data_IF_066125857625
#
_entry.id   IF_066125857625
#
_cell.length_a   1.000
_cell.length_b   1.000
_cell.length_c   1.000
_cell.angle_alpha   90.00
_cell.angle_beta   90.00
_cell.angle_gamma   90.00
#
_symmetry.space_group_name_H-M   'P 1'
#
loop_
_entity.id
_entity.type
_entity.pdbx_description
1 polymer ?
#
# COMPACT_ATOMS: atom_id res chain seq x y z
N UNK A 1 -22.48 13.84 -1.52
CA UNK A 1 -22.39 14.33 -2.97
C UNK A 1 -23.74 13.81 -3.70
N UNK A 2 -24.12 14.11 -4.78
CA UNK A 2 -25.77 13.68 -4.88
C UNK A 2 -25.93 12.44 -5.76
N UNK A 3 -26.62 11.49 -5.69
CA UNK A 3 -26.80 10.49 -6.71
C UNK A 3 -26.77 11.01 -8.14
N UNK A 4 -27.48 11.49 -8.72
CA UNK A 4 -27.30 12.45 -9.89
C UNK A 4 -25.86 12.36 -10.93
N UNK A 5 -24.82 12.59 -9.82
CA UNK A 5 -23.47 12.37 -10.08
C UNK A 5 -23.43 10.89 -11.50
N UNK A 6 -24.17 9.93 -11.07
CA UNK A 6 -24.68 8.53 -12.49
C UNK A 6 -24.79 9.34 -13.52
N UNK A 7 -25.72 10.01 -13.78
CA UNK A 7 -25.98 10.56 -14.93
C UNK A 7 -25.12 11.35 -15.49
N UNK A 8 -23.76 11.70 -15.58
CA UNK A 8 -22.67 12.35 -16.05
C UNK A 8 -21.90 11.33 -16.89
N UNK A 9 -22.53 10.91 -17.90
CA UNK A 9 -22.24 9.62 -19.06
C UNK A 9 -20.78 9.66 -19.47
N UNK A 10 -20.36 11.21 -19.59
CA UNK A 10 -18.88 11.20 -19.98
C UNK A 10 -17.93 11.65 -18.62
N UNK A 11 -18.16 11.21 -17.28
CA UNK A 11 -17.61 11.78 -16.50
C UNK A 11 -16.14 10.34 -16.78
N UNK A 12 -15.09 10.93 -16.86
CA UNK A 12 -13.48 9.66 -16.87
C UNK A 12 -12.91 9.48 -15.73
N UNK A 13 -12.88 10.95 -14.98
CA UNK A 13 -11.77 11.40 -13.61
C UNK A 13 -13.10 11.64 -13.10
N UNK A 14 -13.10 10.91 -11.38
CA UNK A 14 -13.39 11.76 -10.74
C UNK A 14 -12.54 11.37 -9.59
N UNK A 15 -12.06 13.04 -9.04
CA UNK A 15 -11.20 12.99 -8.10
C UNK A 15 -11.34 13.96 -7.36
N UNK A 16 -11.48 13.61 -5.84
CA UNK A 16 -11.90 14.00 -4.86
C UNK A 16 -10.85 13.64 -3.82
N UNK A 17 -9.36 13.91 -3.70
CA UNK A 17 -8.56 13.59 -2.44
C UNK A 17 -8.63 14.84 -1.78
N UNK A 18 -8.11 15.70 -2.16
CA UNK A 18 -8.12 17.19 -1.39
C UNK A 18 -9.88 17.59 -0.80
N UNK A 19 -10.60 16.85 -1.36
CA UNK A 19 -12.18 17.45 -0.93
C UNK A 19 -12.25 17.66 0.38
N UNK A 20 -12.10 19.15 1.01
CA UNK A 20 -12.26 19.16 2.26
C UNK A 20 -13.56 18.51 3.11
N UNK A 21 -14.57 18.66 2.17
CA UNK A 21 -15.52 18.20 2.53
C UNK A 21 -16.19 16.80 3.36
N UNK A 22 -16.71 15.85 4.45
CA UNK A 22 -17.27 15.17 4.59
C UNK A 22 -18.60 14.79 3.55
N UNK A 23 -18.44 14.56 2.34
CA UNK A 23 -19.57 14.18 1.07
C UNK A 23 -20.10 12.70 1.54
N UNK A 24 -21.22 12.35 1.84
CA UNK A 24 -21.12 10.84 1.17
C UNK A 24 -21.35 10.47 0.37
N UNK A 25 -20.60 9.55 -0.65
CA UNK A 25 -20.51 9.41 -1.54
C UNK A 25 -21.42 8.09 -2.22
N UNK A 26 -22.54 8.19 -2.95
CA UNK A 26 -23.47 7.74 -3.41
C UNK A 26 -22.74 6.11 -4.32
N UNK A 27 -23.01 4.77 -3.69
CA UNK A 27 -22.77 4.04 -4.08
C UNK A 27 -23.01 3.70 -6.11
N UNK A 28 -23.91 4.85 -6.34
CA UNK A 28 -23.97 4.51 -8.07
C UNK A 28 -22.53 4.91 -8.87
N UNK A 29 -21.48 5.33 -8.10
CA UNK A 29 -20.29 5.49 -9.05
C UNK A 29 -19.60 4.42 -9.43
N UNK A 30 -19.91 3.51 -8.49
CA UNK A 30 -19.54 1.88 -9.18
C UNK A 30 -20.24 1.52 -10.37
N UNK A 31 -21.03 2.11 -10.62
CA UNK A 31 -21.98 1.80 -12.02
C UNK A 31 -21.36 2.72 -12.94
N UNK A 32 -20.57 3.45 -12.97
CA UNK A 32 -20.39 4.72 -13.90
C UNK A 32 -19.41 3.92 -15.17
N UNK A 33 -20.07 3.51 -16.14
CA UNK A 33 -19.29 2.42 -17.07
C UNK A 33 -17.95 3.65 -17.96
N UNK A 34 -18.08 4.67 -18.06
CA UNK A 34 -17.11 5.60 -18.47
C UNK A 34 -16.13 5.95 -17.61
N UNK A 35 -16.05 5.66 -16.59
CA UNK A 35 -15.18 5.85 -15.40
C UNK A 35 -14.52 5.15 -15.39
N UNK A 36 -12.75 5.66 -15.64
CA UNK A 36 -11.55 5.36 -15.81
C UNK A 36 -11.15 5.53 -14.43
N UNK A 37 -10.93 6.98 -13.26
CA UNK A 37 -10.16 6.79 -12.45
C UNK A 37 -11.44 7.31 -11.47
N UNK A 38 -10.92 6.71 -10.12
CA UNK A 38 -11.77 7.19 -9.05
C UNK A 38 -10.87 6.97 -7.98
N UNK A 39 -10.44 8.63 -7.47
CA UNK A 39 -9.64 8.99 -6.45
C UNK A 39 -10.14 9.35 -5.55
N UNK A 40 -9.89 8.74 -4.20
CA UNK A 40 -10.83 9.28 -2.88
C UNK A 40 -9.50 9.60 -1.95
N UNK A 41 -9.90 10.35 -0.83
CA UNK A 41 -9.01 10.64 0.18
C UNK A 41 -9.17 10.02 1.17
N UNK A 42 -8.17 9.90 2.13
CA UNK A 42 -8.14 8.85 3.39
C UNK A 42 -9.61 9.28 4.40
N UNK A 43 -10.56 10.05 4.44
CA UNK A 43 -11.66 10.17 5.03
C UNK A 43 -12.64 10.26 4.36
N UNK A 44 -12.96 9.54 2.98
CA UNK A 44 -14.28 9.31 2.43
C UNK A 44 -15.04 8.54 2.90
N UNK A 45 -16.26 8.84 3.30
CA UNK A 45 -16.98 8.09 3.66
C UNK A 45 -18.63 7.93 2.47
N UNK A 46 -19.02 7.03 2.51
CA UNK A 46 -19.82 6.05 1.55
C UNK A 46 -21.20 6.41 2.83
N UNK A 47 -22.19 6.52 1.72
CA UNK A 47 -23.46 6.55 2.09
C UNK A 47 -23.92 5.07 3.05
N UNK A 48 -24.15 5.68 4.50
CA UNK A 48 -24.59 4.51 5.09
C UNK A 48 -25.90 3.53 4.64
N UNK A 49 -26.13 2.23 4.43
CA UNK A 49 -26.96 1.19 3.76
C UNK A 49 -28.51 1.66 4.80
N UNK A 50 -29.23 2.44 4.61
CA UNK A 50 -30.80 2.18 4.62
C UNK A 50 -31.63 0.52 3.81
N UNK A 51 -30.30 0.26 2.72
CA UNK A 51 -30.78 -0.46 2.15
C UNK A 51 -30.36 -2.24 2.72
N UNK A 52 -30.89 -2.28 4.10
CA UNK A 52 -30.64 -4.42 4.45
C UNK A 52 -31.67 -5.30 4.02
N UNK A 53 -32.20 -5.10 2.81
CA UNK A 53 -33.71 -5.80 2.13
C UNK A 53 -33.22 -6.05 0.66
N UNK A 54 -31.75 -6.04 -0.01
CA UNK A 54 -31.77 -6.70 -1.17
C UNK A 54 -30.20 -7.45 -1.36
N UNK A 55 -30.27 -9.02 -1.57
CA UNK A 55 -29.44 -9.77 -2.00
C UNK A 55 -29.11 -9.12 -3.81
N UNK A 56 -28.08 -8.49 -3.56
CA UNK A 56 -27.57 -7.13 -5.06
C UNK A 56 -26.15 -8.37 -5.43
N UNK A 57 -26.00 -9.68 -5.63
CA UNK A 57 -24.86 -9.93 -6.60
C UNK A 57 -24.81 -9.28 -7.62
N UNK A 58 -23.60 -8.23 -7.46
CA UNK A 58 -22.62 -7.65 -8.34
C UNK A 58 -23.27 -5.70 -7.90
N UNK A 59 -22.79 -5.17 -7.02
CA UNK A 59 -23.29 -3.87 -6.72
C UNK A 59 -22.19 -2.47 -7.64
N UNK A 60 -20.84 -3.77 -7.76
CA UNK A 60 -19.59 -2.93 -8.40
C UNK A 60 -19.45 -3.35 -10.47
N UNK A 61 -19.71 -2.35 -11.17
CA UNK A 61 -19.51 -2.96 -12.35
C UNK A 61 -18.81 -1.35 -13.09
N UNK A 62 -17.77 -1.85 -13.27
CA UNK A 62 -16.72 -0.73 -13.63
C UNK A 62 -15.54 -1.02 -14.88
N UNK A 63 -16.35 -1.60 -16.21
CA UNK A 63 -15.47 -2.28 -17.25
C UNK A 63 -14.23 -1.49 -17.79
N UNK A 64 -14.14 -0.28 -17.66
CA UNK A 64 -13.26 0.61 -17.82
C UNK A 64 -11.72 1.52 -16.70
N UNK A 65 -12.29 0.89 -15.47
CA UNK A 65 -11.67 1.38 -14.48
C UNK A 65 -10.06 0.96 -14.72
N UNK A 66 -9.07 2.03 -14.66
CA UNK A 66 -7.54 1.53 -14.27
C UNK A 66 -7.32 1.97 -13.48
N UNK A 67 -7.96 2.90 -12.57
CA UNK A 67 -7.40 3.39 -11.47
C UNK A 67 -8.39 3.54 -10.02
N UNK A 68 -8.19 2.50 -8.97
CA UNK A 68 -9.35 2.68 -7.77
C UNK A 68 -7.85 3.12 -6.81
N UNK A 69 -8.29 4.57 -5.84
CA UNK A 69 -7.57 4.99 -5.41
C UNK A 69 -8.21 5.22 -3.55
N UNK A 70 -7.63 4.61 -2.55
CA UNK A 70 -8.09 4.75 -1.27
C UNK A 70 -10.09 4.18 -0.71
N UNK A 71 -10.29 3.28 -1.75
CA UNK A 71 -11.82 2.88 -1.36
C UNK A 71 -11.49 1.54 -0.44
N UNK A 72 -12.92 1.43 0.55
CA UNK A 72 -13.39 1.04 1.39
C UNK A 72 -13.35 -0.59 1.08
N UNK A 73 -12.25 -1.80 1.53
CA UNK A 73 -12.97 -2.78 1.54
C UNK A 73 -14.12 -3.18 1.70
N UNK A 74 -15.28 -2.55 2.63
CA UNK A 74 -16.52 -2.60 3.69
C UNK A 74 -17.28 -2.39 2.45
N UNK A 75 -16.46 -1.94 1.19
CA UNK A 75 -17.87 -1.44 0.05
C UNK A 75 -17.28 -1.86 -1.06
N UNK A 76 -16.16 -2.39 -1.41
CA UNK A 76 -15.66 -2.75 -2.45
C UNK A 76 -14.62 -4.80 -2.08
N UNK A 77 -16.50 -5.31 -2.09
CA UNK A 77 -16.67 -6.38 -1.81
C UNK A 77 -15.21 -7.37 -2.54
N UNK A 78 -14.81 -8.14 -1.77
CA UNK A 78 -13.56 -9.01 -2.59
C UNK A 78 -14.09 -9.69 -4.00
N UNK A 79 -15.46 -10.63 -3.85
CA UNK A 79 -15.14 -10.75 -4.88
C UNK A 79 -15.48 -9.62 -6.51
N UNK A 80 -15.75 -8.29 -6.16
CA UNK A 80 -15.56 -7.67 -7.49
C UNK A 80 -14.21 -7.41 -7.99
N UNK A 81 -13.42 -7.78 -7.46
CA UNK A 81 -11.70 -7.48 -7.66
C UNK A 81 -11.46 -8.03 -8.71
N UNK A 82 -11.72 -9.06 -8.87
CA UNK A 82 -11.62 -9.97 -10.21
C UNK A 82 -12.35 -9.58 -11.31
N UNK A 83 -13.48 -8.89 -11.23
CA UNK A 83 -14.01 -8.25 -12.19
C UNK A 83 -13.23 -7.20 -12.69
N UNK A 84 -11.86 -6.42 -12.20
CA UNK A 84 -11.03 -5.15 -12.40
C UNK A 84 -10.07 -5.43 -13.19
N UNK A 85 -10.20 -6.12 -14.29
CA UNK A 85 -8.95 -6.67 -15.34
C UNK A 85 -8.26 -5.74 -15.76
N UNK A 86 -8.81 -4.36 -15.93
CA UNK A 86 -7.66 -3.50 -16.52
C UNK A 86 -7.13 -2.36 -15.49
N UNK A 87 -7.36 -2.44 -14.28
CA UNK A 87 -6.64 -1.70 -13.24
C UNK A 87 -5.36 -1.64 -13.22
N UNK A 88 -4.86 -0.60 -13.33
CA UNK A 88 -3.32 -0.47 -12.79
C UNK A 88 -2.77 -0.01 -11.67
N UNK A 89 -3.57 0.80 -10.58
CA UNK A 89 -3.70 1.30 -9.53
C UNK A 89 -4.60 0.87 -8.56
N UNK A 90 -4.62 0.26 -7.78
CA UNK A 90 -5.42 -0.22 -6.56
C UNK A 90 -4.98 0.22 -5.14
N UNK A 91 -5.74 1.52 -4.52
CA UNK A 91 -5.47 1.44 -3.02
C UNK A 91 -6.91 1.03 -2.19
N UNK A 92 -6.24 -0.02 -1.52
CA UNK A 92 -7.64 -0.51 -0.27
C UNK A 92 -7.52 -0.42 0.87
N UNK A 93 -8.39 0.30 1.79
CA UNK A 93 -8.67 0.49 3.12
C UNK A 93 -8.96 -0.53 3.64
N UNK A 94 -9.23 -1.01 4.98
CA UNK A 94 -9.83 -1.86 5.83
C UNK A 94 -10.05 -3.45 4.73
N UNK A 95 -9.46 -3.55 4.66
CA UNK A 95 -9.11 -4.71 4.08
C UNK A 95 -9.42 -6.20 4.81
N UNK A 96 -9.87 -7.13 4.57
CA UNK A 96 -10.55 -8.27 5.64
C UNK A 96 -9.84 -9.58 4.67
N UNK A 97 -9.79 -10.79 5.44
CA UNK A 97 -8.75 -11.90 5.03
C UNK A 97 -9.73 -12.45 3.53
N UNK A 98 -11.06 -12.51 3.26
CA UNK A 98 -11.35 -12.10 1.33
C UNK A 98 -11.04 -11.89 0.81
N UNK A 99 -10.61 -10.21 0.68
CA UNK A 99 -9.66 -9.62 -0.36
C UNK A 99 -7.95 -10.35 -0.13
N UNK A 100 -7.41 -10.34 0.89
CA UNK A 100 -6.32 -11.33 0.91
C UNK A 100 -5.99 -12.39 0.25
N UNK A 101 -7.05 -13.35 0.25
CA UNK A 101 -7.48 -14.42 -0.30
C UNK A 101 -7.46 -14.25 -2.07
N UNK A 102 -8.23 -13.20 -2.75
CA UNK A 102 -8.55 -13.03 -3.67
C UNK A 102 -6.97 -12.30 -4.44
N UNK A 103 -6.26 -11.38 -3.61
CA UNK A 103 -5.19 -11.22 -3.95
C UNK A 103 -4.00 -11.69 -4.38
N UNK A 104 -4.20 -12.64 -3.26
CA UNK A 104 -2.99 -14.02 -3.04
C UNK A 104 -3.28 -15.71 -4.23
N UNK A 105 -4.63 -14.81 -5.12
CA UNK A 105 -5.09 -16.22 -5.51
C UNK A 105 -4.34 -16.78 -6.57
N UNK A 106 -4.34 -17.54 -7.74
CA UNK A 106 -3.52 -17.89 -8.37
C UNK A 106 -3.33 -17.37 -9.55
N UNK A 107 -4.62 -15.87 -9.62
CA UNK A 107 -4.31 -15.24 -10.72
C UNK A 107 -4.57 -13.94 -10.28
N UNK A 108 -3.24 -12.90 -10.51
CA UNK A 108 -3.64 -11.15 -10.34
C UNK A 108 -5.08 -10.85 -10.60
N UNK A 109 -5.15 -10.15 -9.38
CA UNK A 109 -6.52 -9.49 -10.22
C UNK A 109 -6.45 -8.42 -11.37
N UNK A 110 -5.23 -7.94 -11.66
CA UNK A 110 -4.92 -7.21 -12.61
C UNK A 110 -3.37 -7.73 -13.47
N UNK A 111 -3.53 -8.12 -14.98
CA UNK A 111 -1.50 -8.31 -14.74
C UNK A 111 -1.31 -7.03 -15.44
N UNK A 112 -2.41 -6.05 -15.33
CA UNK A 112 -1.15 -4.37 -15.43
C UNK A 112 -1.46 -3.77 -14.69
N UNK A 113 -1.39 -4.33 -13.34
CA UNK A 113 -1.72 -3.75 -12.17
C UNK A 113 0.23 -3.08 -11.70
N UNK A 114 0.32 -1.94 -11.61
CA UNK A 114 1.66 -1.53 -11.16
C UNK A 114 1.66 -1.32 -10.10
N UNK A 115 0.58 -0.43 -9.39
CA UNK A 115 0.75 0.29 -7.96
C UNK A 115 -0.54 -0.45 -6.82
N UNK A 116 -0.21 -0.61 -5.61
CA UNK A 116 -0.66 -1.23 -4.51
C UNK A 116 -0.85 -0.68 -3.52
N UNK A 117 -1.48 0.00 -2.86
CA UNK A 117 -2.14 0.09 -1.56
C UNK A 117 -2.69 -0.43 -0.83
N UNK A 118 -2.30 -1.18 0.26
CA UNK A 118 -3.08 -2.53 1.27
C UNK A 118 -3.32 -1.80 2.52
N UNK A 119 -4.12 -1.12 3.41
CA UNK A 119 -3.86 -1.04 4.68
C UNK A 119 -4.58 -2.08 5.42
N UNK A 120 -3.91 -2.97 6.54
CA UNK A 120 -4.48 -3.81 7.11
C UNK A 120 -5.46 -3.56 8.56
N UNK A 121 -6.57 -4.26 9.30
CA UNK A 121 -7.14 -3.61 10.16
C UNK A 121 -7.17 -4.63 11.24
N UNK A 122 -6.47 -6.11 10.81
CA UNK A 122 -5.83 -7.31 11.58
C UNK A 122 -5.26 -8.08 11.00
N UNK A 123 -3.99 -9.15 11.73
CA UNK A 123 -3.39 -10.06 11.20
C UNK A 123 -3.92 -10.85 10.37
N UNK A 124 -3.23 -11.01 9.53
CA UNK A 124 -3.43 -11.93 8.30
C UNK A 124 -2.26 -13.50 8.51
N UNK A 125 -2.53 -14.34 7.89
CA UNK A 125 -1.77 -15.36 7.68
C UNK A 125 -0.42 -15.34 6.27
N UNK A 126 -1.11 -14.83 4.92
CA UNK A 126 0.05 -14.93 4.14
C UNK A 126 -0.76 -13.77 2.70
N UNK A 127 0.35 -13.26 2.29
CA UNK A 127 -0.05 -12.49 1.58
C UNK A 127 1.08 -12.54 -0.18
N UNK A 128 0.09 -13.22 -0.60
CA UNK A 128 1.63 -13.53 -1.93
C UNK A 128 1.51 -12.59 -3.11
N UNK A 129 1.94 -12.01 -3.36
CA UNK A 129 2.01 -10.68 -4.73
C UNK A 129 3.32 -11.63 -5.75
N UNK A 130 3.97 -12.35 -5.62
CA UNK A 130 4.71 -12.94 -6.57
C UNK A 130 4.23 -13.04 -7.81
N UNK A 131 3.24 -13.22 -7.90
CA UNK A 131 2.79 -13.39 -9.36
C UNK A 131 2.26 -11.89 -9.92
N UNK A 132 2.35 -10.85 -9.30
CA UNK A 132 1.99 -9.69 -10.09
C UNK A 132 3.47 -8.35 -10.64
N UNK A 133 3.71 -9.27 -11.92
CA UNK A 133 5.06 -8.85 -12.47
C UNK A 133 4.92 -7.59 -13.33
N UNK A 134 3.87 -6.74 -13.13
CA UNK A 134 3.76 -5.06 -13.58
C UNK A 134 3.80 -4.05 -12.27
N UNK A 135 3.90 -5.09 -11.16
CA UNK A 135 3.57 -4.13 -9.50
C UNK A 135 5.05 -3.68 -9.03
N UNK A 136 5.11 -2.29 -9.32
CA UNK A 136 6.74 -2.20 -9.17
C UNK A 136 6.57 -1.25 -8.04
N UNK A 137 5.43 0.02 -7.32
CA UNK A 137 5.19 -0.04 -6.15
C UNK A 137 3.85 -0.34 -5.39
N UNK A 138 4.99 -0.59 -4.16
CA UNK A 138 3.63 -1.53 -3.30
C UNK A 138 3.88 -0.41 -1.94
N UNK A 139 2.72 -0.15 -1.12
CA UNK A 139 2.40 0.14 -0.24
C UNK A 139 1.63 -0.34 1.15
N UNK A 140 2.40 -0.83 1.90
CA UNK A 140 1.51 -1.75 2.99
C UNK A 140 1.20 -0.67 4.69
N UNK A 141 0.38 -0.65 5.05
CA UNK A 141 -0.28 0.43 6.04
C UNK A 141 -0.94 -0.88 6.87
N UNK A 142 -1.10 -0.54 8.34
CA UNK A 142 -1.78 -1.09 9.17
C UNK A 142 -2.24 -0.06 10.29
N UNK A 143 -3.86 -0.22 10.15
CA UNK A 143 -5.05 0.69 11.16
C UNK A 143 -4.86 0.15 12.40
N UNK A 144 -3.93 -0.93 12.65
CA UNK A 144 -4.15 -1.35 14.37
C UNK A 144 -3.11 -2.15 14.98
N UNK A 145 -3.31 -2.40 16.63
CA UNK A 145 -1.82 -2.71 16.90
C UNK A 145 -1.40 -3.97 17.43
N UNK A 146 -1.35 -4.84 15.95
CA UNK A 146 -0.92 -6.30 15.82
C UNK A 146 -0.02 -6.23 15.20
N UNK A 147 1.30 -7.66 15.77
CA UNK A 147 2.13 -7.73 15.14
C UNK A 147 2.95 -8.34 13.95
N UNK A 148 3.23 -7.31 13.16
CA UNK A 148 4.00 -8.03 11.52
C UNK A 148 5.06 -8.28 11.15
N UNK A 149 5.24 -9.81 10.60
CA UNK A 149 6.25 -10.31 10.49
C UNK A 149 6.63 -10.14 8.74
N UNK A 150 7.24 -10.10 8.10
CA UNK A 150 7.50 -9.61 6.70
C UNK A 150 7.66 -10.81 5.91
N UNK A 151 8.21 -12.12 6.71
CA UNK A 151 8.41 -13.49 6.55
C UNK A 151 6.86 -13.82 5.48
N UNK A 152 5.35 -13.45 6.14
CA UNK A 152 4.23 -13.55 5.46
C UNK A 152 3.85 -12.99 4.40
N UNK A 153 4.81 -12.19 3.68
CA UNK A 153 5.16 -11.96 2.33
C UNK A 153 5.63 -12.45 0.96
N UNK A 154 5.19 -12.62 0.13
CA UNK A 154 5.48 -13.34 -0.97
C UNK A 154 5.72 -11.87 -2.31
N UNK A 155 6.99 -11.06 -2.10
CA UNK A 155 7.04 -10.23 -3.09
C UNK A 155 7.37 -9.90 -4.33
N UNK A 156 6.48 -8.78 -5.24
CA UNK A 156 6.69 -8.88 -6.82
C UNK A 156 7.71 -9.16 -6.93
N UNK A 157 8.47 -9.57 -8.25
CA UNK A 157 9.56 -9.42 -8.62
C UNK A 157 10.37 -8.50 -9.28
N UNK A 158 9.48 -7.62 -9.58
CA UNK A 158 9.75 -6.18 -10.42
C UNK A 158 9.23 -4.57 -9.60
N UNK A 159 9.26 -4.96 -8.15
CA UNK A 159 9.37 -4.03 -7.15
C UNK A 159 10.42 -2.93 -6.93
N UNK A 160 10.26 -1.96 -7.60
CA UNK A 160 11.50 -0.37 -7.15
C UNK A 160 10.82 0.42 -5.98
N UNK A 161 9.59 0.18 -5.53
CA UNK A 161 9.17 1.08 -4.65
C UNK A 161 8.27 0.37 -3.00
N UNK A 162 9.10 1.19 -2.17
CA UNK A 162 8.34 0.22 -0.81
C UNK A 162 7.70 1.12 0.04
N UNK A 163 6.68 1.28 0.45
CA UNK A 163 6.29 2.18 1.97
C UNK A 163 5.92 0.78 2.98
N UNK A 164 6.47 1.21 4.08
CA UNK A 164 5.49 0.50 4.91
C UNK A 164 5.21 1.29 6.22
N UNK A 165 3.91 1.63 6.89
CA UNK A 165 3.80 2.52 7.28
C UNK A 165 2.84 2.03 8.26
N UNK A 166 2.77 2.73 9.75
CA UNK A 166 2.28 2.68 11.09
C UNK A 166 2.24 1.09 11.29
N UNK A 167 3.51 0.50 10.93
CA UNK A 167 3.46 -0.99 11.21
C UNK A 167 3.76 -1.28 12.78
N UNK A 168 3.77 -2.55 13.05
CA UNK A 168 4.44 -2.77 14.13
C UNK A 168 5.09 -3.97 13.89
N UNK A 169 6.65 -3.40 14.08
CA UNK A 169 7.56 -4.67 13.93
C UNK A 169 7.84 -5.81 14.57
N UNK A 170 7.88 -7.13 15.00
CA UNK A 170 8.40 -8.06 16.13
C UNK A 170 9.92 -8.64 15.64
N UNK A 171 10.21 -8.34 14.69
CA UNK A 171 11.62 -8.81 14.01
C UNK A 171 12.30 -7.56 13.31
N UNK A 172 13.71 -7.29 12.99
CA UNK A 172 13.97 -6.79 11.74
C UNK A 172 13.61 -6.90 10.69
N UNK A 173 12.37 -5.99 10.05
CA UNK A 173 12.47 -6.05 8.52
C UNK A 173 13.08 -6.36 7.73
N UNK A 174 14.69 -5.60 7.58
CA UNK A 174 15.88 -5.44 6.77
C UNK A 174 16.28 -6.95 6.64
N UNK A 175 15.99 -8.21 7.33
CA UNK A 175 16.67 -9.49 7.06
C UNK A 175 15.65 -9.90 5.84
N UNK A 176 14.30 -9.63 5.55
CA UNK A 176 13.60 -9.94 4.03
C UNK A 176 13.96 -8.47 3.16
N UNK A 177 13.82 -7.37 3.79
CA UNK A 177 13.81 -6.52 2.14
C UNK A 177 15.26 -6.45 1.81
N UNK A 178 16.00 -6.97 2.50
CA UNK A 178 17.69 -6.43 1.58
C UNK A 178 18.05 -7.42 0.59
N UNK A 179 16.97 -8.31 0.62
CA UNK A 179 17.30 -9.69 -0.40
C UNK A 179 16.37 -9.00 -1.43
N UNK A 180 15.80 -7.66 -1.53
CA UNK A 180 14.38 -7.78 -2.92
C UNK A 180 15.29 -6.75 -3.89
N UNK A 181 15.93 -7.61 -5.34
CA UNK A 181 16.97 -7.81 -6.37
C UNK A 181 16.71 -6.13 -6.86
N UNK A 182 15.56 -5.67 -6.67
CA UNK A 182 14.91 -4.51 -7.86
C UNK A 182 14.71 -2.77 -7.06
N UNK A 183 14.88 -3.14 -5.43
CA UNK A 183 14.37 -2.35 -4.62
C UNK A 183 14.97 -0.97 -4.69
N UNK A 184 14.79 0.36 -5.24
CA UNK A 184 15.68 1.34 -5.51
C UNK A 184 15.03 2.04 -4.68
N UNK A 185 13.80 2.67 -3.85
CA UNK A 185 13.15 3.45 -3.00
C UNK A 185 12.53 2.41 -1.73
N UNK A 186 12.99 2.81 -0.45
CA UNK A 186 12.15 2.52 0.76
C UNK A 186 11.82 3.61 1.88
N UNK A 187 10.77 3.11 2.23
CA UNK A 187 10.47 4.16 3.29
C UNK A 187 9.30 3.74 4.15
N UNK A 188 9.91 4.38 5.34
CA UNK A 188 9.65 3.04 6.73
C UNK A 188 8.67 3.91 7.91
N UNK A 189 7.77 4.42 7.69
CA UNK A 189 7.29 5.59 8.44
C UNK A 189 6.10 5.40 9.08
N UNK A 190 6.38 5.84 10.75
CA UNK A 190 5.44 6.17 12.01
C UNK A 190 5.79 4.47 12.56
N UNK A 191 6.56 3.29 11.86
CA UNK A 191 6.22 1.99 12.26
C UNK A 191 6.79 1.73 14.11
N UNK A 192 6.66 1.21 14.36
CA UNK A 192 6.85 0.48 16.05
C UNK A 192 7.66 -0.61 15.72
N UNK A 193 8.68 -1.09 17.30
CA UNK A 193 9.26 -1.88 17.30
C UNK A 193 9.52 -2.78 18.86
N UNK A 194 9.45 -4.31 18.29
CA UNK A 194 9.59 -4.85 19.67
C UNK A 194 10.84 -4.40 20.49
N UNK A 195 11.07 -4.30 21.61
CA UNK A 195 12.28 -3.82 22.55
C UNK A 195 13.49 -5.25 21.61
N UNK A 196 14.68 -4.79 21.53
CA UNK A 196 15.79 -5.41 21.22
C UNK A 196 16.25 -5.34 19.45
N UNK A 197 15.21 -4.70 18.89
CA UNK A 197 15.14 -4.87 17.47
C UNK A 197 16.30 -3.74 17.04
N UNK A 198 17.20 -3.93 15.87
CA UNK A 198 17.97 -2.77 15.35
C UNK A 198 17.65 -2.99 13.84
N UNK A 199 18.00 -1.60 13.00
CA UNK A 199 17.48 -1.81 11.39
C UNK A 199 18.62 -2.58 10.88
N UNK A 200 18.74 -3.45 10.48
CA UNK A 200 20.43 -3.74 9.72
C UNK A 200 20.27 -3.61 8.41
N UNK A 201 21.21 -2.85 7.91
CA UNK A 201 21.40 -2.68 6.51
C UNK A 201 22.96 -3.09 5.95
N UNK A 202 23.44 -3.61 6.62
CA UNK A 202 24.77 -3.82 6.56
C UNK A 202 24.80 -5.28 5.70
N UNK A 203 26.16 -5.72 4.72
CA UNK A 203 26.62 -7.39 4.19
C UNK A 203 26.48 -7.13 2.75
N UNK A 204 27.38 -7.33 2.15
CA UNK A 204 27.71 -7.48 1.03
C UNK A 204 26.27 -8.42 0.15
N UNK A 205 26.28 -7.69 -0.78
CA UNK A 205 24.59 -7.88 -1.57
C UNK A 205 22.99 -7.31 -1.05
N UNK A 206 23.45 -6.87 0.07
CA UNK A 206 22.16 -6.47 0.80
C UNK A 206 21.70 -4.81 0.19
N UNK A 207 20.51 -4.67 -0.13
CA UNK A 207 19.57 -3.65 -0.89
C UNK A 207 20.70 -3.36 -2.37
N UNK A 208 20.86 -4.19 -3.45
CA UNK A 208 21.84 -3.79 -4.25
C UNK A 208 21.58 -3.03 -5.38
N UNK A 209 19.92 -2.77 -5.20
CA UNK A 209 20.02 -1.39 -6.30
C UNK A 209 19.00 -0.07 -5.58
N UNK A 210 19.31 -0.35 -3.99
CA UNK A 210 18.37 0.59 -3.14
C UNK A 210 19.48 2.78 -3.26
N UNK A 211 18.54 2.95 -3.93
CA UNK A 211 18.43 4.49 -3.87
C UNK A 211 18.69 5.80 -2.72
N UNK A 212 17.35 5.35 -2.73
CA UNK A 212 16.62 6.63 -1.63
C UNK A 212 15.92 5.66 -0.23
N UNK A 213 16.22 5.80 0.40
CA UNK A 213 15.83 5.30 2.34
C UNK A 213 15.51 6.54 3.10
N UNK A 214 14.05 6.48 3.35
CA UNK A 214 13.23 7.29 4.05
C UNK A 214 12.88 6.53 5.47
N UNK A 215 13.07 7.23 6.45
CA UNK A 215 12.71 6.47 7.84
C UNK A 215 12.02 7.80 8.74
N UNK A 216 10.72 7.40 9.36
CA UNK A 216 10.64 8.61 9.96
C UNK A 216 9.35 7.69 11.20
N UNK A 217 9.31 8.58 12.55
CA UNK A 217 8.19 7.99 13.03
C UNK A 217 8.96 8.19 14.85
N UNK A 218 8.86 7.56 15.73
CA UNK A 218 8.91 7.73 16.92
C UNK A 218 9.97 6.44 17.75
N UNK A 219 10.18 6.14 18.43
CA UNK A 219 11.64 4.98 18.90
C UNK A 219 11.93 4.19 17.96
N UNK A 220 12.73 4.94 16.49
CA UNK A 220 13.50 4.32 15.75
C UNK A 220 14.51 3.68 16.27
N UNK A 221 14.63 2.05 15.54
CA UNK A 221 15.57 1.70 16.72
C UNK A 221 17.04 1.82 16.12
N UNK A 222 18.10 1.22 16.74
CA UNK A 222 19.49 1.90 16.01
C UNK A 222 19.63 1.37 14.72
N UNK A 223 20.18 2.30 13.64
CA UNK A 223 20.31 1.85 12.59
C UNK A 223 21.73 1.01 12.26
N UNK A 224 22.05 0.21 12.04
CA UNK A 224 23.34 -0.51 11.61
C UNK A 224 23.42 -0.09 9.93
N UNK A 225 24.61 -0.07 9.70
CA UNK A 225 25.36 0.45 8.70
C UNK A 225 26.62 0.12 8.14
N UNK A 226 26.93 -0.85 6.97
CA UNK A 226 28.24 -0.83 6.83
C UNK A 226 28.65 -0.49 5.80
N UNK A 227 30.29 -0.22 4.93
CA UNK A 227 30.18 -0.27 3.58
C UNK A 227 29.69 -1.21 2.46
N UNK A 228 29.62 -2.09 2.70
CA UNK A 228 28.92 -3.18 1.61
C UNK A 228 27.86 -3.27 1.63
N UNK A 229 27.09 -2.85 2.31
CA UNK A 229 25.24 -2.71 2.03
C UNK A 229 24.77 -1.40 1.56
N UNK A 230 23.94 -1.60 0.55
CA UNK A 230 23.32 -0.43 -0.10
C UNK A 230 23.99 0.11 -0.68
N UNK A 231 25.04 -0.31 -1.62
CA UNK A 231 26.51 0.33 -2.70
C UNK A 231 25.43 1.38 -3.50
N UNK A 232 24.61 1.62 -3.88
CA UNK A 232 24.00 2.75 -4.15
C UNK A 232 23.21 3.81 -3.95
N UNK A 233 22.85 3.68 -2.15
CA UNK A 233 22.11 4.78 -1.48
C UNK A 233 22.84 6.24 -1.88
N UNK A 234 22.03 6.98 -2.28
CA UNK A 234 22.58 8.18 -2.46
C UNK A 234 21.90 9.16 -2.26
N UNK A 235 20.54 9.01 -1.21
CA UNK A 235 19.48 9.96 -0.61
C UNK A 235 18.95 9.71 0.79
N UNK A 236 18.88 10.03 1.81
CA UNK A 236 18.31 9.73 3.07
C UNK A 236 17.85 10.72 3.78
N UNK A 237 16.50 10.30 3.37
CA UNK A 237 15.72 11.36 4.51
C UNK A 237 14.90 10.80 5.70
N UNK A 238 14.93 11.50 6.91
CA UNK A 238 14.88 11.49 8.07
C UNK A 238 13.90 12.23 8.94
N UNK A 239 12.33 11.42 8.63
CA UNK A 239 11.26 12.69 9.11
C UNK A 239 10.85 13.51 10.63
N UNK A 240 11.88 12.51 11.49
CA UNK A 240 11.99 13.06 12.69
C UNK A 240 13.42 12.28 13.51
N UNK A 241 14.08 13.54 14.20
CA UNK A 241 15.65 13.57 14.20
C UNK A 241 16.04 11.75 15.13
N UNK A 242 16.24 11.24 14.32
CA UNK A 242 16.64 9.69 15.02
C UNK A 242 18.17 10.54 15.98
N UNK A 243 17.86 9.70 17.12
CA UNK A 243 18.79 10.18 18.32
C UNK A 243 20.60 10.20 17.71
N UNK A 244 20.85 8.71 16.71
CA UNK A 244 21.96 8.46 16.34
C UNK A 244 21.91 7.74 14.96
N UNK A 245 21.72 9.05 13.99
CA UNK A 245 22.05 8.74 13.17
C UNK A 245 23.60 8.10 12.43
N UNK A 246 23.73 6.80 11.98
CA UNK A 246 24.70 6.86 11.55
C UNK A 246 25.97 7.67 10.51
N UNK A 247 27.01 7.83 10.38
CA UNK A 247 27.99 9.23 9.28
C UNK A 247 27.45 9.03 8.25
N UNK A 248 28.02 7.73 7.77
CA UNK A 248 27.66 7.03 6.42
C UNK A 248 26.27 8.38 5.83
N UNK A 249 25.09 7.85 6.76
CA UNK A 249 23.95 8.28 6.69
C UNK A 249 23.53 9.86 6.84
N UNK A 250 24.12 10.09 7.12
CA UNK A 250 24.59 11.83 7.61
C UNK A 250 24.87 12.69 6.62
N UNK A 251 25.71 11.88 6.20
CA UNK A 251 26.81 12.55 4.86
C UNK A 251 25.58 12.68 3.88
N UNK A 252 24.82 12.12 3.34
CA UNK A 252 23.54 11.80 2.27
C UNK A 252 22.31 12.51 2.97
N UNK A 253 22.40 12.75 4.02
CA UNK A 253 20.70 13.13 4.57
C UNK A 253 20.14 14.31 4.40
N UNK A 254 19.29 14.79 3.52
CA UNK A 254 18.40 15.52 2.98
C UNK A 254 17.73 16.49 4.28
N UNK A 255 18.05 18.03 4.14
CA UNK A 255 17.20 18.53 5.45
C UNK A 255 15.71 18.54 5.69
#
# INVERSE_FOLDING_TARGET
MPSTIRNLEKLVTLDIVDAAFYCNLPRTIFRMKHLKHLLLGQDKKFESNKWTNLNVRNEVYLPNIETLDYVSGTILKASSLQELSNLRKLGLNEINDQHINVISGETPISKKLQFLYLCFTKKFERLDLSRYDHLAELILMADSDFPFMLDTIEFPPNLTYLGLWFMKFTEDPMKVLKELPKLESLEVISCTYSQSITLNFSGANSFPELRELAIGGTGIPELIVDQTGMPKLSKFVCYRQVSNVPERLREIMEP
#
